data_IF_546829759596
#
_entry.id   IF_546829759596
#
_cell.length_a   1.000
_cell.length_b   1.000
_cell.length_c   1.000
_cell.angle_alpha   90.00
_cell.angle_beta   90.00
_cell.angle_gamma   90.00
#
_symmetry.space_group_name_H-M   'P 1'
#
loop_
_entity.id
_entity.type
_entity.pdbx_description
1 polymer ?
#
# COMPACT_ATOMS: atom_id res chain seq x y z
N UNK A 1 -28.96 -12.76 -13.66
CA UNK A 1 -28.34 -12.09 -14.53
C UNK A 1 -28.08 -10.46 -14.08
N UNK A 2 -27.31 -10.26 -13.83
CA UNK A 2 -27.45 -8.25 -13.49
C UNK A 2 -26.53 -7.71 -14.88
N UNK A 3 -26.97 -7.46 -15.44
CA UNK A 3 -26.84 -6.21 -16.51
C UNK A 3 -25.26 -5.55 -16.26
N UNK A 4 -24.32 -6.44 -16.68
CA UNK A 4 -23.21 -5.70 -16.55
C UNK A 4 -23.48 -4.37 -17.48
N UNK A 5 -22.67 -3.03 -16.67
CA UNK A 5 -23.05 -1.93 -16.97
C UNK A 5 -22.20 -1.94 -17.83
N UNK A 6 -22.32 -1.47 -19.05
CA UNK A 6 -21.26 -0.84 -20.10
C UNK A 6 -21.33 0.22 -20.30
N UNK A 7 -19.66 0.75 -20.75
CA UNK A 7 -19.45 2.22 -20.85
C UNK A 7 -19.36 3.23 -19.83
N UNK A 8 -18.92 4.22 -19.82
CA UNK A 8 -18.85 5.53 -19.01
C UNK A 8 -19.64 5.02 -17.05
N UNK A 9 -21.13 4.14 -17.57
CA UNK A 9 -21.67 4.50 -16.32
C UNK A 9 -20.62 3.70 -15.19
N UNK A 10 -19.74 2.42 -15.85
CA UNK A 10 -19.15 1.45 -15.18
C UNK A 10 -18.48 2.48 -13.36
N UNK A 11 -17.93 3.77 -14.18
CA UNK A 11 -16.95 4.30 -13.51
C UNK A 11 -17.88 4.93 -12.12
N UNK A 12 -18.70 5.07 -12.66
CA UNK A 12 -19.71 5.53 -11.44
C UNK A 12 -20.51 4.82 -10.19
N UNK A 13 -19.87 3.03 -10.78
CA UNK A 13 -20.14 2.26 -9.67
C UNK A 13 -19.75 2.57 -8.06
N UNK A 14 -20.34 2.63 -6.93
CA UNK A 14 -19.73 2.67 -5.68
C UNK A 14 -18.35 1.52 -4.87
N UNK A 15 -18.42 0.72 -6.00
CA UNK A 15 -17.28 -0.08 -5.77
C UNK A 15 -15.89 0.80 -6.30
N UNK A 16 -16.36 1.29 -7.09
CA UNK A 16 -15.16 2.13 -8.28
C UNK A 16 -14.42 3.39 -6.79
N UNK A 17 -15.45 4.33 -6.51
CA UNK A 17 -14.84 4.80 -5.38
C UNK A 17 -14.18 4.67 -4.57
N UNK A 18 -14.29 3.17 -4.23
CA UNK A 18 -13.81 2.32 -2.98
C UNK A 18 -12.30 1.71 -3.44
N UNK A 19 -12.48 1.37 -3.99
CA UNK A 19 -11.15 0.90 -5.32
C UNK A 19 -10.20 2.07 -6.08
N UNK A 20 -10.41 3.34 -5.74
CA UNK A 20 -10.25 4.68 -6.00
C UNK A 20 -9.66 5.13 -4.60
N UNK A 21 -10.32 5.15 -3.45
CA UNK A 21 -9.83 5.15 -2.35
C UNK A 21 -8.63 4.19 -1.79
N UNK A 22 -8.63 2.90 -1.73
CA UNK A 22 -7.52 1.90 -1.95
C UNK A 22 -6.57 2.21 -2.44
N UNK A 23 -7.08 2.09 -3.34
CA UNK A 23 -5.38 2.86 -4.51
C UNK A 23 -4.78 4.00 -3.78
N UNK A 24 -5.49 5.04 -3.49
CA UNK A 24 -4.74 6.38 -2.84
C UNK A 24 -4.23 5.72 -1.21
N UNK A 25 -4.80 5.26 -0.50
CA UNK A 25 -4.12 4.57 0.57
C UNK A 25 -2.74 3.54 0.26
N UNK A 26 -2.77 3.03 -0.58
CA UNK A 26 -1.62 2.01 -1.31
C UNK A 26 -0.75 2.86 -1.84
N UNK A 27 -0.78 3.66 -2.36
CA UNK A 27 0.27 5.09 -2.98
C UNK A 27 0.95 5.62 -2.25
N UNK A 28 0.05 6.49 -1.12
CA UNK A 28 0.81 7.17 -0.01
C UNK A 28 2.08 6.87 0.40
N UNK A 29 2.15 5.72 0.94
CA UNK A 29 3.55 4.89 1.32
C UNK A 29 4.61 4.97 0.43
N UNK A 30 4.36 4.65 -0.54
CA UNK A 30 5.33 4.73 -1.61
C UNK A 30 5.55 5.98 -1.76
N UNK A 31 5.10 6.56 -1.65
CA UNK A 31 5.57 8.04 -1.83
C UNK A 31 6.76 8.74 -0.90
N UNK A 32 6.17 8.45 0.32
CA UNK A 32 6.65 8.28 1.35
C UNK A 32 8.13 8.61 1.75
N UNK A 33 8.06 6.77 1.51
CA UNK A 33 9.51 6.67 1.20
C UNK A 33 10.72 6.76 -0.02
N UNK A 34 10.20 7.08 -0.86
CA UNK A 34 10.66 7.04 -2.06
C UNK A 34 11.24 8.88 -2.18
N UNK A 35 9.87 9.79 -2.19
CA UNK A 35 10.83 11.13 -2.47
C UNK A 35 10.74 11.69 -0.78
N UNK A 36 9.78 11.82 -0.26
CA UNK A 36 9.62 12.12 0.75
C UNK A 36 11.18 11.69 2.24
N UNK A 37 11.33 10.48 1.92
CA UNK A 37 12.40 10.53 2.90
C UNK A 37 14.12 10.53 2.28
N UNK A 38 14.01 10.68 0.96
CA UNK A 38 14.84 11.02 -0.07
C UNK A 38 15.37 12.89 0.17
N UNK A 39 14.46 13.33 0.12
CA UNK A 39 14.29 15.02 0.40
C UNK A 39 14.68 15.17 1.92
N UNK A 40 14.17 14.65 3.00
CA UNK A 40 14.37 14.56 4.24
C UNK A 40 15.73 14.06 4.34
N UNK A 41 16.33 13.15 4.43
CA UNK A 41 18.04 13.20 4.50
C UNK A 41 19.08 13.74 4.08
N UNK A 42 18.39 14.58 2.44
CA UNK A 42 18.98 15.47 1.82
C UNK A 42 19.35 17.33 2.08
N UNK A 43 17.87 17.11 3.31
CA UNK A 43 17.81 18.29 3.98
C UNK A 43 18.43 18.57 5.40
N UNK A 44 18.94 17.41 5.26
CA UNK A 44 20.30 17.03 6.81
C UNK A 44 21.32 16.77 5.72
N UNK A 45 21.83 17.30 5.12
CA UNK A 45 23.01 17.17 4.17
C UNK A 45 23.59 15.99 4.26
N UNK A 46 22.95 15.05 4.33
CA UNK A 46 23.37 13.33 4.36
C UNK A 46 24.20 13.22 2.97
N UNK A 47 24.85 12.18 2.83
CA UNK A 47 25.66 11.88 1.18
C UNK A 47 24.67 11.44 0.54
N UNK A 48 24.77 12.17 -1.01
CA UNK A 48 24.17 11.00 -1.89
C UNK A 48 24.35 9.72 -1.97
N UNK A 49 25.51 9.30 -1.48
CA UNK A 49 25.58 7.34 -1.43
C UNK A 49 24.57 7.25 -0.05
N UNK A 50 24.61 7.54 1.05
CA UNK A 50 24.03 7.36 2.12
C UNK A 50 22.55 7.12 1.54
N UNK A 51 21.88 8.59 0.95
CA UNK A 51 20.49 8.36 0.47
C UNK A 51 20.40 7.27 -0.72
N UNK A 52 21.56 6.92 -1.41
CA UNK A 52 21.11 5.56 -2.32
C UNK A 52 20.74 4.33 -1.76
N UNK A 53 22.06 4.26 -0.49
CA UNK A 53 21.78 2.46 0.09
C UNK A 53 20.11 3.12 0.63
N UNK A 54 20.04 4.08 1.09
CA UNK A 54 18.22 3.75 2.19
C UNK A 54 17.18 3.79 1.11
N UNK A 55 17.69 4.27 -0.46
CA UNK A 55 16.82 3.49 -1.51
C UNK A 55 16.65 2.55 -1.64
N UNK A 56 17.37 1.41 -1.16
CA UNK A 56 17.52 -0.05 -1.73
C UNK A 56 16.39 -0.77 -0.68
N UNK A 57 15.76 0.12 0.60
CA UNK A 57 14.40 0.17 0.83
C UNK A 57 13.16 -0.27 -0.11
N UNK A 58 13.42 0.37 -1.28
CA UNK A 58 12.45 -0.49 -2.46
C UNK A 58 12.56 -1.66 -3.00
N UNK A 59 13.53 -2.41 -2.97
CA UNK A 59 13.99 -3.72 -3.47
C UNK A 59 12.63 -4.42 -2.36
N UNK A 60 11.92 -4.37 -1.68
CA UNK A 60 10.73 -4.99 -0.51
C UNK A 60 9.74 -5.28 -2.16
N UNK A 61 9.76 -4.23 -2.59
CA UNK A 61 7.95 -4.62 -3.80
C UNK A 61 8.86 -5.18 -5.03
N UNK A 62 9.71 -5.81 -5.05
CA UNK A 62 10.34 -6.64 -5.71
C UNK A 62 10.48 -8.05 -5.54
N UNK A 63 10.32 -8.15 -4.29
CA UNK A 63 10.02 -9.45 -3.74
C UNK A 63 8.97 -9.91 -2.96
N UNK A 64 7.98 -8.95 -2.62
CA UNK A 64 6.65 -9.02 -2.24
C UNK A 64 6.09 -10.49 -2.24
N UNK A 65 6.08 -10.85 -3.58
CA UNK A 65 5.15 -12.00 -3.56
C UNK A 65 5.82 -13.56 -3.17
N UNK A 66 6.89 -13.50 -2.61
CA UNK A 66 7.63 -14.90 -1.38
C UNK A 66 6.51 -14.58 -0.36
N UNK A 67 5.77 -13.79 0.07
CA UNK A 67 5.22 -14.04 0.94
C UNK A 67 3.17 -13.52 1.10
N UNK A 68 3.27 -13.68 -0.51
CA UNK A 68 1.72 -13.14 -0.28
C UNK A 68 0.83 -14.40 -0.32
N UNK A 69 1.32 -15.78 0.01
CA UNK A 69 0.65 -16.88 0.06
C UNK A 69 0.55 -17.03 1.64
N UNK A 70 1.80 -16.56 2.44
CA UNK A 70 1.13 -16.18 3.85
C UNK A 70 0.39 -15.50 4.02
N UNK A 71 0.07 -14.10 3.58
CA UNK A 71 -0.84 -13.21 3.95
C UNK A 71 -2.24 -13.42 3.60
N UNK A 72 -2.64 -14.28 2.69
CA UNK A 72 -3.38 -15.18 2.48
C UNK A 72 -3.66 -16.78 3.28
N UNK A 73 -2.89 -16.93 3.98
CA UNK A 73 -3.37 -17.90 5.00
C UNK A 73 -3.51 -17.57 6.17
N UNK A 74 -2.68 -16.63 7.03
CA UNK A 74 -2.80 -16.33 8.35
C UNK A 74 -4.15 -14.67 8.37
N UNK A 75 -4.57 -15.30 9.35
CA UNK A 75 -5.87 -15.32 9.72
C UNK A 75 -5.43 -13.82 11.22
N UNK A 76 -5.79 -12.41 11.08
CA UNK A 76 -5.59 -11.97 12.04
C UNK A 76 -6.71 -11.86 13.08
N UNK A 77 -6.04 -11.98 14.54
CA UNK A 77 -7.00 -12.75 15.09
C UNK A 77 -7.93 -11.79 15.74
N UNK A 78 -9.22 -11.97 16.12
CA UNK A 78 -10.20 -10.69 16.57
C UNK A 78 -10.47 -10.02 15.25
N UNK A 79 -9.65 -9.18 14.54
CA UNK A 79 -9.94 -8.79 13.39
C UNK A 79 -10.53 -9.39 12.37
N UNK A 80 -10.34 -10.89 11.61
CA UNK A 80 -10.60 -11.48 10.60
C UNK A 80 -12.33 -11.61 10.72
N UNK A 81 -12.73 -12.61 12.32
CA UNK A 81 -13.89 -13.21 12.51
C UNK A 81 -14.65 -11.54 12.15
N UNK A 82 -14.32 -10.36 12.36
CA UNK A 82 -15.55 -9.15 12.38
C UNK A 82 -15.49 -8.49 11.24
N UNK A 83 -14.61 -8.43 10.20
CA UNK A 83 -14.87 -7.63 9.43
C UNK A 83 -14.38 -8.40 7.84
N UNK A 84 -13.69 -9.55 8.06
CA UNK A 84 -13.19 -10.10 6.96
C UNK A 84 -11.59 -10.31 7.27
N UNK A 85 -11.46 -11.33 6.28
CA UNK A 85 -9.51 -11.73 6.18
C UNK A 85 -9.10 -10.27 5.35
N UNK A 86 -9.63 -10.28 4.21
CA UNK A 86 -8.82 -8.81 3.60
C UNK A 86 -8.83 -7.46 4.56
N UNK A 87 -9.98 -7.11 4.81
CA UNK A 87 -10.18 -6.14 5.77
C UNK A 87 -9.43 -5.44 6.64
N UNK A 88 -9.48 -6.90 7.68
CA UNK A 88 -8.09 -7.13 8.83
C UNK A 88 -7.13 -7.09 8.05
N UNK A 89 -6.51 -7.33 7.31
CA UNK A 89 -4.86 -7.03 7.01
C UNK A 89 -4.71 -5.64 6.85
N UNK A 90 -5.77 -5.28 5.63
CA UNK A 90 -5.37 -4.05 4.98
C UNK A 90 -5.10 -2.93 6.09
N UNK A 91 -6.18 -2.89 7.52
CA UNK A 91 -6.51 -1.73 8.73
C UNK A 91 -5.24 -2.09 9.54
N UNK A 92 -4.56 -3.28 9.85
CA UNK A 92 -3.62 -3.85 10.73
C UNK A 92 -2.51 -3.52 9.93
N UNK A 93 -2.33 -3.54 8.66
CA UNK A 93 -1.11 -2.76 8.09
C UNK A 93 -1.21 -1.49 7.76
N UNK A 94 -1.52 -0.81 7.84
CA UNK A 94 -2.58 0.56 7.73
C UNK A 94 -1.69 1.65 9.36
N UNK A 95 -2.43 0.55 10.57
CA UNK A 95 -1.88 0.97 11.69
C UNK A 95 -0.68 0.99 11.85
N UNK A 96 0.18 0.25 11.33
CA UNK A 96 1.72 0.17 11.25
C UNK A 96 2.25 0.79 11.04
N UNK A 97 1.65 1.32 9.51
CA UNK A 97 2.66 2.21 9.16
C UNK A 97 1.94 3.51 9.66
N UNK A 98 1.05 3.82 10.12
CA UNK A 98 0.87 4.68 10.83
C UNK A 98 1.68 5.22 12.11
N UNK A 99 2.29 4.20 12.90
CA UNK A 99 2.72 3.99 14.11
C UNK A 99 4.37 4.05 13.71
N UNK A 100 4.85 3.40 12.43
CA UNK A 100 5.99 3.90 11.95
C UNK A 100 6.42 5.32 11.76
N UNK A 101 5.54 6.01 10.74
CA UNK A 101 5.50 7.56 10.71
C UNK A 101 5.45 8.73 12.10
N UNK A 102 4.65 8.30 12.72
CA UNK A 102 4.54 9.03 13.91
C UNK A 102 5.98 8.77 15.15
N UNK A 103 6.59 7.45 14.81
CA UNK A 103 7.97 7.35 15.43
C UNK A 103 9.26 8.26 14.94
N UNK A 104 8.62 8.15 13.14
CA UNK A 104 9.82 8.97 11.90
C UNK A 104 9.93 10.01 12.53
N UNK A 105 8.47 11.00 12.40
CA UNK A 105 8.43 12.63 13.03
C UNK A 105 9.52 12.94 14.45
N UNK A 106 9.67 11.88 15.11
CA UNK A 106 10.56 12.64 16.37
C UNK A 106 12.23 12.34 16.42
N UNK A 107 12.50 11.62 15.22
CA UNK A 107 13.65 11.08 14.83
C UNK A 107 14.85 12.20 14.24
N UNK A 108 15.81 12.47 14.69
CA UNK A 108 16.78 13.05 13.68
C UNK A 108 17.75 12.57 12.78
N UNK A 109 17.63 12.22 11.84
CA UNK A 109 18.48 11.66 11.00
C UNK A 109 19.93 11.68 11.07
N UNK A 110 20.34 12.46 11.71
CA UNK A 110 21.91 12.85 11.94
C UNK A 110 22.66 11.23 13.21
N UNK A 111 21.63 11.87 14.42
CA UNK A 111 21.72 10.67 14.86
C UNK A 111 21.44 9.43 15.18
N UNK A 112 19.90 9.18 14.11
CA UNK A 112 19.54 7.97 14.16
C UNK A 112 19.13 7.46 12.79
N UNK A 113 20.00 7.44 12.03
CA UNK A 113 20.00 7.03 10.58
C UNK A 113 19.25 5.44 10.28
N UNK A 114 20.52 4.50 11.38
CA UNK A 114 20.00 3.11 11.14
C UNK A 114 18.68 2.92 11.89
N UNK A 115 18.17 3.64 12.57
CA UNK A 115 16.69 3.49 12.98
C UNK A 115 15.56 4.21 12.12
N UNK A 116 15.80 5.26 11.38
CA UNK A 116 15.03 5.49 10.21
C UNK A 116 14.81 4.66 9.04
N UNK A 117 16.03 4.71 8.61
CA UNK A 117 16.22 3.25 7.74
C UNK A 117 15.13 1.80 8.03
N UNK A 118 15.55 1.31 9.27
CA UNK A 118 14.85 0.03 9.92
C UNK A 118 13.15 0.26 10.03
N UNK A 119 12.70 1.47 9.83
CA UNK A 119 11.63 1.90 10.46
C UNK A 119 10.57 1.91 8.52
N UNK A 120 11.47 2.65 7.77
CA UNK A 120 11.39 2.91 6.87
C UNK A 120 11.11 1.50 6.13
N UNK A 121 12.03 0.24 6.09
CA UNK A 121 12.08 -1.08 5.81
C UNK A 121 10.41 -1.44 6.29
N UNK A 122 10.32 -1.23 7.36
CA UNK A 122 9.01 -1.80 8.06
C UNK A 122 7.89 -1.49 7.09
N UNK A 123 7.54 0.23 6.76
CA UNK A 123 6.35 0.81 6.06
C UNK A 123 6.85 -0.05 4.70
N UNK A 124 7.54 -0.35 3.92
CA UNK A 124 7.81 -1.26 2.59
C UNK A 124 7.28 -2.12 2.79
N UNK A 125 7.43 -2.90 3.78
CA UNK A 125 7.21 -4.42 3.82
C UNK A 125 5.20 -4.23 3.73
N UNK A 126 5.00 -3.32 4.58
CA UNK A 126 3.90 -3.14 5.45
C UNK A 126 3.25 -2.63 4.26
N UNK A 127 3.33 -1.69 3.38
CA UNK A 127 2.60 -1.24 2.37
C UNK A 127 2.65 -2.60 1.21
N UNK A 128 4.09 -2.86 0.53
CA UNK A 128 4.03 -3.86 -0.36
C UNK A 128 3.09 -5.04 0.36
N UNK A 129 2.62 -5.58 1.43
CA UNK A 129 1.95 -6.45 1.77
C UNK A 129 0.61 -5.91 1.38
N UNK A 130 0.10 -4.80 1.86
CA UNK A 130 -0.77 -3.80 1.76
C UNK A 130 -1.59 -3.73 0.34
N UNK A 131 -0.52 -3.41 -0.80
CA UNK A 131 -0.63 -3.41 -2.13
C UNK A 131 -1.33 -4.98 -2.75
N UNK A 132 -0.76 -6.02 -1.85
CA UNK A 132 -1.07 -7.48 -2.54
C UNK A 132 -2.51 -7.79 -1.98
N UNK A 133 -3.42 -7.24 -0.72
CA UNK A 133 -4.34 -7.22 0.22
C UNK A 133 -4.99 -6.76 -0.57
N UNK A 134 -4.91 -5.15 -1.47
CA UNK A 134 -5.99 -4.32 -1.89
C UNK A 134 -6.12 -4.86 -2.82
N UNK A 135 -5.47 -5.77 -3.51
CA UNK A 135 -5.34 -6.19 -5.70
C UNK A 135 -6.63 -7.59 -5.03
N UNK A 136 -6.26 -8.28 -4.19
CA UNK A 136 -7.17 -8.96 -3.69
C UNK A 136 -8.65 -8.97 -3.31
N UNK A 137 -8.74 -8.21 -2.47
CA UNK A 137 -10.25 -7.65 -2.31
C UNK A 137 -10.59 -6.56 -3.46
N UNK A 138 -10.27 -6.14 -4.46
CA UNK A 138 -10.97 -5.51 -5.91
C UNK A 138 -10.80 -6.83 -6.66
N UNK A 139 -10.21 -7.67 -6.85
CA UNK A 139 -10.50 -8.87 -7.62
C UNK A 139 -12.10 -9.25 -6.71
N UNK A 140 -11.83 -9.95 -5.50
CA UNK A 140 -12.95 -10.14 -4.71
C UNK A 140 -14.43 -9.44 -4.71
N UNK A 141 -14.35 -8.19 -4.76
CA UNK A 141 -15.45 -7.36 -5.10
C UNK A 141 -16.04 -6.93 -6.27
N UNK A 142 -15.20 -7.33 -7.22
CA UNK A 142 -16.16 -7.00 -8.60
C UNK A 142 -16.67 -8.44 -9.07
N UNK A 143 -15.58 -9.36 -8.56
CA UNK A 143 -16.02 -10.93 -9.19
C UNK A 143 -15.60 -11.18 -10.69
N UNK A 144 -15.05 -12.54 -11.19
CA UNK A 144 -14.51 -13.00 -12.49
C UNK A 144 -15.04 -12.83 -13.47
N UNK A 145 -16.76 -12.98 -12.95
CA UNK A 145 -17.31 -12.87 -14.51
C UNK A 145 -17.48 -11.40 -14.77
N UNK A 146 -17.29 -10.39 -14.23
CA UNK A 146 -17.92 -8.86 -14.80
C UNK A 146 -16.66 -8.40 -15.54
N UNK A 147 -15.86 -8.64 -16.56
CA UNK A 147 -14.39 -8.10 -17.38
C UNK A 147 -14.06 -7.18 -17.58
N UNK A 148 -15.68 -6.52 -17.51
CA UNK A 148 -15.67 -5.15 -18.23
C UNK A 148 -15.53 -4.12 -16.77
N UNK A 149 -16.06 -4.31 -15.77
CA UNK A 149 -16.05 -4.19 -14.55
C UNK A 149 -14.30 -4.07 -13.75
N UNK A 150 -13.86 -5.45 -14.26
CA UNK A 150 -12.78 -5.85 -13.93
C UNK A 150 -11.38 -4.77 -14.83
N UNK A 151 -11.59 -4.66 -15.64
CA UNK A 151 -10.58 -3.36 -16.35
C UNK A 151 -10.55 -2.15 -15.73
N UNK A 152 -12.16 -1.93 -15.53
CA UNK A 152 -12.38 -0.35 -15.03
C UNK A 152 -11.64 -0.28 -13.72
N UNK A 153 -11.88 -1.32 -12.96
CA UNK A 153 -11.32 -1.45 -11.29
C UNK A 153 -9.87 -1.36 -11.56
N UNK A 154 -9.57 -2.10 -12.40
CA UNK A 154 -7.74 -1.96 -12.32
C UNK A 154 -7.21 -0.55 -12.89
N UNK A 155 -8.09 0.12 -13.99
CA UNK A 155 -7.59 1.66 -13.96
C UNK A 155 -7.92 2.11 -12.80
N UNK A 156 -9.04 2.52 -12.44
CA UNK A 156 -9.62 3.07 -11.24
C UNK A 156 -8.13 3.22 -10.21
N UNK A 157 -8.18 1.57 -9.96
CA UNK A 157 -7.13 1.61 -8.89
C UNK A 157 -5.62 2.18 -9.09
N UNK A 158 -4.86 2.47 -10.40
CA UNK A 158 -4.33 2.91 -11.33
C UNK A 158 -3.91 4.35 -10.56
N UNK A 159 -5.18 5.05 -10.84
CA UNK A 159 -5.61 6.45 -10.89
C UNK A 159 -5.72 6.61 -9.07
N UNK A 160 -6.09 6.16 -8.17
CA UNK A 160 -6.14 5.92 -7.11
C UNK A 160 -4.44 6.27 -6.39
N UNK A 161 -4.02 5.32 -7.43
CA UNK A 161 -2.62 4.88 -6.34
C UNK A 161 -2.01 6.19 -6.73
N UNK A 162 -1.95 6.58 -7.84
CA UNK A 162 -1.05 8.25 -8.11
C UNK A 162 -1.62 9.34 -7.64
N UNK A 163 -2.79 9.54 -7.39
CA UNK A 163 -3.69 10.34 -6.58
C UNK A 163 -2.91 10.50 -4.79
N UNK A 164 -2.78 9.29 -4.41
CA UNK A 164 -1.91 9.00 -2.89
C UNK A 164 -0.91 9.71 -2.70
#
# INVERSE_FOLDING_TARGET
MTKENVGLSIYFDNRMLRILLLGAISGFPWVIIGSALSLWLKDYELSRSTIGWAGLIFSVYAINFLWAPLIDRIKIPFLTDKIGHRKSWIITLQVIILFCLIFWSVLNPINNLEVIIFIGLLIAISSASQDITIDALRIEQIGANEKASMAAGASIAVVGWWTG
#
